data_IF_330200598208
#
_entry.id   IF_330200598208
#
_cell.length_a   1.000
_cell.length_b   1.000
_cell.length_c   1.000
_cell.angle_alpha   90.00
_cell.angle_beta   90.00
_cell.angle_gamma   90.00
#
_symmetry.space_group_name_H-M   'P 1'
#
loop_
_entity.id
_entity.type
_entity.pdbx_description
1 polymer ?
#
# COMPACT_ATOMS: atom_id res chain seq x y z
N UNK A 1 13.56 75.20 73.98
CA UNK A 1 14.24 74.20 74.74
C UNK A 1 13.21 72.89 74.38
N UNK A 2 12.82 71.92 73.42
CA UNK A 2 13.32 70.97 73.91
C UNK A 2 11.58 69.90 73.73
N UNK A 3 11.21 69.29 72.63
CA UNK A 3 11.81 68.49 71.84
C UNK A 3 11.66 66.93 72.33
N UNK A 4 10.95 66.46 71.13
CA UNK A 4 10.71 64.93 71.26
C UNK A 4 9.78 64.22 71.72
N UNK A 5 8.65 63.04 71.55
CA UNK A 5 8.65 62.13 70.30
C UNK A 5 8.53 60.75 70.62
N UNK A 6 7.64 60.16 70.34
CA UNK A 6 7.44 58.72 69.61
C UNK A 6 6.01 58.51 69.59
N UNK A 7 5.24 58.32 67.86
CA UNK A 7 5.30 57.47 66.78
C UNK A 7 5.10 55.84 67.15
N UNK A 8 4.06 55.85 66.69
CA UNK A 8 4.20 54.57 65.74
C UNK A 8 3.31 54.27 64.53
N UNK A 9 3.77 54.41 63.22
CA UNK A 9 3.12 54.45 62.05
C UNK A 9 2.58 53.12 61.24
N UNK A 10 1.91 52.66 60.70
CA UNK A 10 1.42 53.11 59.02
C UNK A 10 0.15 53.30 58.24
N UNK A 11 0.11 54.60 57.50
CA UNK A 11 0.28 54.22 55.66
C UNK A 11 -0.65 53.33 55.27
N UNK A 12 -1.25 53.80 54.07
CA UNK A 12 -2.05 53.35 52.73
C UNK A 12 -2.71 51.88 52.58
N UNK A 13 -4.16 52.05 53.24
CA UNK A 13 -5.14 51.31 52.29
C UNK A 13 -5.08 51.57 51.04
N UNK A 14 -4.68 51.38 50.13
CA UNK A 14 -4.74 51.25 48.62
C UNK A 14 -6.14 50.70 48.33
N UNK A 15 -7.77 51.35 48.01
CA UNK A 15 -8.32 50.41 47.73
C UNK A 15 -8.42 50.34 46.19
N UNK A 16 -7.96 49.02 45.78
CA UNK A 16 -8.06 49.09 43.86
C UNK A 16 -9.29 48.80 43.72
N UNK A 17 -9.88 49.86 43.26
CA UNK A 17 -11.57 49.69 42.65
C UNK A 17 -11.29 49.13 41.08
N UNK A 18 -11.17 47.72 40.97
CA UNK A 18 -11.55 47.49 39.47
C UNK A 18 -12.75 47.79 39.02
N UNK A 19 -12.70 48.57 37.92
CA UNK A 19 -13.59 48.78 37.35
C UNK A 19 -14.86 47.66 36.78
N UNK A 20 -16.27 48.26 37.13
CA UNK A 20 -17.30 47.20 37.07
C UNK A 20 -17.49 46.62 35.46
N UNK A 21 -16.09 46.71 34.50
CA UNK A 21 -16.83 46.46 33.41
C UNK A 21 -15.57 45.51 32.96
N UNK A 22 -14.58 45.14 33.47
CA UNK A 22 -13.81 43.82 33.11
C UNK A 22 -13.96 42.33 33.71
N UNK A 23 -14.72 42.01 34.57
CA UNK A 23 -15.04 40.65 34.56
C UNK A 23 -15.93 39.86 33.35
N UNK A 24 -16.90 40.39 33.10
CA UNK A 24 -17.34 40.55 31.70
C UNK A 24 -16.42 39.77 30.64
N UNK A 25 -15.51 41.14 30.59
CA UNK A 25 -14.78 41.14 29.41
C UNK A 25 -13.71 39.64 29.05
N UNK A 26 -12.99 39.39 30.65
CA UNK A 26 -12.31 38.30 30.94
C UNK A 26 -12.98 36.90 30.60
N UNK A 27 -14.36 36.87 30.83
CA UNK A 27 -15.08 35.93 30.90
C UNK A 27 -15.16 35.21 29.31
N UNK A 28 -15.72 36.60 28.76
CA UNK A 28 -15.84 36.49 27.33
C UNK A 28 -14.38 35.79 26.47
N UNK A 29 -13.26 36.33 26.66
CA UNK A 29 -11.64 35.75 26.39
C UNK A 29 -11.66 34.54 27.04
N UNK A 30 -12.45 34.22 27.91
CA UNK A 30 -11.66 32.87 28.45
C UNK A 30 -13.04 31.47 27.74
N UNK A 31 -14.27 31.77 27.18
CA UNK A 31 -14.69 31.12 26.74
C UNK A 31 -14.26 31.56 24.99
N UNK A 32 -13.96 32.07 24.59
CA UNK A 32 -13.29 32.12 23.21
C UNK A 32 -11.74 31.16 23.03
N UNK A 33 -11.23 31.63 24.13
CA UNK A 33 -10.30 30.14 24.37
C UNK A 33 -10.37 29.06 23.90
N UNK A 34 -11.74 28.47 25.28
CA UNK A 34 -11.96 27.41 25.04
C UNK A 34 -12.48 26.71 23.86
N UNK A 35 -13.41 27.88 23.41
CA UNK A 35 -14.16 27.11 21.84
C UNK A 35 -12.68 27.03 21.02
N UNK A 36 -11.64 28.00 21.11
CA UNK A 36 -10.56 27.69 19.98
C UNK A 36 -9.98 26.33 20.44
N UNK A 37 -9.81 26.49 21.60
CA UNK A 37 -8.81 25.00 21.84
C UNK A 37 -9.76 23.48 21.25
N UNK A 38 -11.04 23.23 21.93
CA UNK A 38 -11.81 22.34 21.29
C UNK A 38 -12.08 22.29 19.96
N UNK A 39 -11.91 23.16 18.75
CA UNK A 39 -11.53 22.97 18.03
C UNK A 39 -10.94 22.02 17.10
N UNK A 40 -9.09 22.98 17.78
CA UNK A 40 -8.04 22.57 17.34
C UNK A 40 -7.86 20.89 18.01
N UNK A 41 -8.85 20.65 18.76
CA UNK A 41 -8.90 19.06 19.39
C UNK A 41 -9.45 18.49 18.31
N UNK A 42 -10.71 18.76 17.91
CA UNK A 42 -11.40 18.23 16.44
C UNK A 42 -10.39 18.12 15.25
N UNK A 43 -9.98 19.39 15.09
CA UNK A 43 -9.09 19.17 13.74
C UNK A 43 -7.77 18.15 13.89
N UNK A 44 -7.32 17.51 15.31
CA UNK A 44 -6.18 16.90 15.45
C UNK A 44 -6.90 15.31 15.55
N UNK A 45 -8.03 15.13 16.06
CA UNK A 45 -9.11 14.55 15.75
C UNK A 45 -9.20 13.50 14.46
N UNK A 46 -9.84 14.50 13.63
CA UNK A 46 -9.84 14.38 12.07
C UNK A 46 -8.74 13.85 11.23
N UNK A 47 -7.27 14.42 11.84
CA UNK A 47 -6.32 14.50 11.00
C UNK A 47 -5.83 13.26 11.30
N UNK A 48 -5.58 13.05 12.80
CA UNK A 48 -5.10 11.10 13.09
C UNK A 48 -6.47 10.03 12.21
N UNK A 49 -8.01 10.46 11.56
CA UNK A 49 -8.53 9.41 11.77
C UNK A 49 -8.23 9.16 10.01
N UNK A 50 -7.58 10.53 9.45
CA UNK A 50 -7.48 10.26 8.11
C UNK A 50 -6.10 9.66 7.83
N UNK A 51 -4.89 10.04 8.80
CA UNK A 51 -3.89 9.55 8.79
C UNK A 51 -3.96 7.66 8.93
N UNK A 52 -4.98 7.43 9.84
CA UNK A 52 -5.50 5.84 10.31
C UNK A 52 -6.26 5.20 8.66
N UNK A 53 -6.68 5.86 8.14
CA UNK A 53 -7.39 5.47 6.67
C UNK A 53 -6.83 5.05 5.74
N UNK A 54 -5.49 6.27 5.31
CA UNK A 54 -4.19 6.43 4.44
C UNK A 54 -3.16 5.12 5.25
N UNK A 55 -3.36 5.03 6.00
CA UNK A 55 -2.20 3.69 6.82
C UNK A 55 -2.76 2.50 6.56
N UNK A 56 -3.70 2.13 6.58
CA UNK A 56 -4.44 1.02 6.29
C UNK A 56 -4.18 0.20 4.75
N UNK A 57 -3.40 -0.80 5.07
CA UNK A 57 -3.18 -1.19 3.14
C UNK A 57 -4.41 -2.17 2.81
N UNK A 58 -4.56 -1.53 1.60
CA UNK A 58 -5.62 -1.90 1.18
C UNK A 58 -5.31 -3.28 0.09
N UNK A 59 -5.99 -4.42 0.56
CA UNK A 59 -5.89 -5.65 0.42
C UNK A 59 -5.92 -5.86 -1.11
N UNK A 60 -4.36 -5.96 -1.04
CA UNK A 60 -4.69 -6.42 -2.78
C UNK A 60 -4.81 -7.67 -3.04
N UNK A 61 -6.19 -8.20 -4.04
CA UNK A 61 -6.29 -9.25 -4.29
C UNK A 61 -5.35 -9.37 -5.14
N UNK A 62 -4.77 -10.24 -4.70
CA UNK A 62 -3.17 -11.11 -5.72
C UNK A 62 -4.24 -12.11 -6.69
N UNK A 63 -3.85 -11.92 -7.97
CA UNK A 63 -4.25 -13.19 -8.66
C UNK A 63 -3.11 -14.06 -9.12
N UNK A 64 -3.39 -15.27 -9.33
CA UNK A 64 -2.27 -16.07 -9.64
C UNK A 64 -2.74 -16.97 -10.61
N UNK A 65 -1.65 -17.18 -11.36
CA UNK A 65 -1.72 -17.96 -13.08
C UNK A 65 -1.74 -19.45 -12.45
N UNK A 66 -0.63 -20.02 -11.49
CA UNK A 66 -0.53 -21.21 -11.50
C UNK A 66 -0.58 -21.43 -9.73
N UNK A 67 -0.45 -22.21 -9.04
CA UNK A 67 0.47 -22.44 -8.33
C UNK A 67 1.40 -21.73 -7.19
N UNK A 68 1.37 -20.54 -6.40
CA UNK A 68 2.22 -19.96 -5.90
C UNK A 68 3.08 -19.06 -7.44
N UNK A 69 2.20 -18.77 -8.38
CA UNK A 69 2.86 -17.94 -9.48
C UNK A 69 1.87 -16.97 -9.28
N UNK A 70 2.23 -15.88 -8.82
CA UNK A 70 1.55 -14.47 -8.92
C UNK A 70 1.42 -13.74 -10.51
N UNK A 71 0.59 -13.13 -11.06
CA UNK A 71 -0.13 -12.09 -12.00
C UNK A 71 0.79 -10.86 -11.55
N UNK A 72 1.95 -10.60 -12.62
CA UNK A 72 2.52 -9.79 -12.26
C UNK A 72 3.11 -8.80 -13.34
N UNK A 73 2.99 -7.44 -13.70
CA UNK A 73 3.36 -7.35 -15.58
C UNK A 73 4.32 -7.18 -15.47
N UNK A 74 5.76 -7.49 -14.78
CA UNK A 74 6.94 -7.88 -15.43
C UNK A 74 7.05 -9.05 -15.49
N UNK A 75 6.68 -9.96 -14.85
CA UNK A 75 6.82 -11.63 -14.71
C UNK A 75 5.71 -12.52 -15.72
N UNK A 76 4.75 -11.97 -15.61
CA UNK A 76 3.59 -12.96 -15.91
C UNK A 76 2.26 -12.63 -16.36
N UNK A 77 2.08 -11.29 -17.71
CA UNK A 77 1.22 -10.43 -17.83
C UNK A 77 0.45 -11.10 -18.77
N UNK A 78 -1.12 -10.85 -18.86
CA UNK A 78 -1.46 -11.28 -19.79
C UNK A 78 -1.78 -10.10 -21.44
N UNK A 79 -1.02 -9.20 -21.14
CA UNK A 79 -1.24 -8.11 -21.86
C UNK A 79 0.56 -7.90 -22.21
N UNK A 80 1.15 -7.36 -23.51
CA UNK A 80 2.14 -6.89 -24.18
C UNK A 80 2.70 -5.65 -22.75
N UNK A 81 4.35 -5.41 -22.49
CA UNK A 81 4.62 -4.70 -21.84
C UNK A 81 6.00 -4.24 -22.23
N UNK A 82 6.36 -3.22 -22.11
CA UNK A 82 7.51 -2.71 -22.97
C UNK A 82 8.61 -2.89 -22.52
N UNK A 83 8.82 -4.06 -22.12
CA UNK A 83 10.29 -4.75 -22.52
C UNK A 83 9.79 -6.08 -23.55
N UNK A 84 9.00 -6.88 -23.11
CA UNK A 84 8.28 -8.08 -23.62
C UNK A 84 7.20 -8.01 -24.54
N UNK A 85 7.31 -7.56 -25.91
CA UNK A 85 6.11 -7.59 -26.63
C UNK A 85 5.82 -9.02 -27.12
N UNK A 86 6.08 -9.82 -27.32
CA UNK A 86 6.05 -11.42 -27.33
C UNK A 86 5.37 -12.02 -25.99
N UNK A 87 4.69 -12.87 -26.26
CA UNK A 87 4.15 -13.72 -25.02
C UNK A 87 5.61 -14.82 -24.92
N UNK A 88 5.65 -15.51 -23.79
CA UNK A 88 6.31 -16.84 -23.86
C UNK A 88 5.54 -18.24 -24.52
N UNK A 89 6.40 -18.08 -25.41
CA UNK A 89 5.57 -19.35 -26.31
C UNK A 89 5.21 -20.87 -26.16
N UNK A 90 5.34 -20.73 -24.29
CA UNK A 90 4.14 -22.11 -23.62
C UNK A 90 3.75 -21.78 -22.92
N UNK A 91 3.49 -20.63 -21.92
CA UNK A 91 2.42 -20.26 -21.18
C UNK A 91 1.33 -18.99 -21.96
N UNK A 92 2.18 -18.35 -22.71
CA UNK A 92 1.28 -17.65 -23.49
C UNK A 92 1.04 -15.92 -22.44
N UNK A 93 1.85 -15.95 -21.59
CA UNK A 93 1.81 -15.16 -20.77
C UNK A 93 3.29 -13.75 -21.26
N UNK A 94 3.36 -12.66 -21.07
CA UNK A 94 4.27 -11.51 -21.53
C UNK A 94 5.15 -11.31 -20.17
N UNK A 95 6.06 -10.72 -20.42
CA UNK A 95 6.96 -10.59 -19.31
C UNK A 95 7.93 -11.67 -19.12
N UNK A 96 8.41 -12.37 -19.39
CA UNK A 96 9.28 -13.68 -19.69
C UNK A 96 9.48 -14.12 -21.08
N UNK A 97 10.44 -15.34 -20.88
CA UNK A 97 10.65 -16.51 -22.14
C UNK A 97 10.60 -17.34 -21.44
N UNK A 98 10.75 -18.04 -22.55
CA UNK A 98 11.09 -19.76 -22.57
C UNK A 98 11.73 -20.26 -21.44
N UNK A 99 13.08 -20.01 -21.02
CA UNK A 99 14.26 -20.25 -20.31
C UNK A 99 13.69 -19.98 -19.12
N UNK A 100 13.15 -18.80 -18.63
CA UNK A 100 12.66 -18.46 -17.73
C UNK A 100 11.00 -18.37 -16.67
N UNK A 101 10.46 -19.46 -17.78
CA UNK A 101 8.89 -19.08 -17.43
C UNK A 101 8.34 -19.87 -16.19
N UNK A 102 8.04 -18.98 -15.19
CA UNK A 102 7.83 -18.78 -14.00
C UNK A 102 6.70 -20.20 -13.68
N UNK A 103 5.47 -20.47 -15.08
CA UNK A 103 4.43 -21.61 -15.02
C UNK A 103 4.64 -22.88 -14.97
N UNK A 104 5.77 -23.30 -15.31
CA UNK A 104 6.49 -24.37 -15.63
C UNK A 104 7.43 -25.21 -14.70
N UNK A 105 7.77 -26.77 -14.47
CA UNK A 105 8.91 -26.80 -13.68
C UNK A 105 9.94 -26.79 -13.50
N UNK A 106 10.87 -26.50 -13.28
CA UNK A 106 12.42 -26.18 -13.10
C UNK A 106 12.87 -27.52 -13.96
N UNK A 107 12.77 -28.24 -13.60
CA UNK A 107 13.07 -29.79 -14.31
C UNK A 107 12.69 -29.91 -15.93
N UNK A 108 12.24 -29.08 -16.52
CA UNK A 108 11.81 -28.83 -17.80
C UNK A 108 12.45 -27.65 -18.48
N UNK A 109 13.25 -26.72 -17.90
CA UNK A 109 13.78 -26.49 -19.22
C UNK A 109 15.14 -26.91 -20.05
N UNK A 110 15.74 -27.51 -19.29
CA UNK A 110 16.43 -28.52 -20.57
C UNK A 110 15.78 -29.64 -21.55
N UNK A 111 14.84 -29.77 -21.81
CA UNK A 111 13.87 -30.97 -22.44
C UNK A 111 13.59 -30.70 -23.85
N UNK A 112 13.10 -30.83 -24.51
CA UNK A 112 12.60 -31.05 -26.21
C UNK A 112 11.59 -29.73 -25.71
N UNK A 113 11.12 -28.88 -26.25
CA UNK A 113 9.54 -28.12 -26.04
C UNK A 113 8.64 -29.10 -26.86
N UNK A 114 8.95 -29.93 -27.51
CA UNK A 114 7.50 -30.40 -28.58
C UNK A 114 6.85 -31.76 -27.59
N UNK A 115 7.90 -32.42 -26.70
CA UNK A 115 8.03 -33.31 -26.17
C UNK A 115 8.22 -33.54 -24.89
N UNK A 116 9.05 -33.01 -24.61
CA UNK A 116 8.81 -32.74 -22.70
C UNK A 116 9.95 -33.90 -22.46
N UNK A 117 10.94 -34.20 -23.13
CA UNK A 117 12.02 -35.42 -22.87
C UNK A 117 13.37 -35.01 -23.21
N UNK A 118 14.20 -35.45 -22.30
CA UNK A 118 15.74 -35.54 -22.01
C UNK A 118 16.42 -35.78 -23.07
N UNK A 119 16.51 -36.58 -24.10
CA UNK A 119 17.05 -37.42 -25.16
C UNK A 119 17.33 -36.77 -26.48
N UNK A 120 16.24 -35.59 -26.81
CA UNK A 120 16.67 -35.34 -28.01
C UNK A 120 16.22 -33.54 -27.91
N UNK A 121 16.91 -32.62 -28.58
CA UNK A 121 16.27 -31.30 -28.92
C UNK A 121 15.62 -30.87 -29.97
N UNK A 122 14.64 -29.97 -30.06
CA UNK A 122 13.68 -29.60 -30.92
C UNK A 122 13.59 -30.16 -32.22
N UNK A 123 14.93 -29.76 -33.02
CA UNK A 123 15.41 -30.23 -34.64
C UNK A 123 15.25 -32.09 -34.61
N UNK A 124 15.46 -32.64 -33.18
CA UNK A 124 15.56 -34.05 -33.57
C UNK A 124 14.43 -34.87 -33.23
N UNK A 125 13.87 -34.26 -32.53
CA UNK A 125 12.18 -34.62 -32.14
C UNK A 125 11.39 -35.31 -33.10
N UNK A 126 11.72 -36.83 -32.72
CA UNK A 126 10.61 -37.48 -33.47
C UNK A 126 9.27 -37.58 -33.44
N UNK A 127 8.58 -37.00 -32.64
CA UNK A 127 6.98 -36.35 -32.60
C UNK A 127 6.65 -35.93 -34.15
N UNK A 128 5.40 -36.76 -34.42
CA UNK A 128 4.51 -35.70 -35.47
C UNK A 128 4.28 -34.71 -35.17
N UNK A 129 4.75 -33.73 -36.12
CA UNK A 129 4.39 -32.09 -36.09
C UNK A 129 3.10 -31.25 -35.66
N UNK A 130 1.91 -32.45 -35.79
CA UNK A 130 0.65 -32.53 -35.24
C UNK A 130 0.22 -33.11 -34.06
N UNK A 131 1.18 -33.71 -33.24
CA UNK A 131 1.03 -34.02 -32.41
C UNK A 131 1.25 -33.19 -31.51
N UNK A 132 0.50 -32.36 -30.43
CA UNK A 132 0.86 -31.72 -29.74
C UNK A 132 0.88 -32.14 -27.76
N UNK A 133 1.64 -32.04 -27.22
CA UNK A 133 2.21 -32.65 -25.75
C UNK A 133 2.47 -31.57 -25.00
N UNK A 134 0.96 -31.46 -23.63
CA UNK A 134 0.75 -30.60 -22.96
C UNK A 134 2.61 -30.32 -21.85
N UNK A 135 2.72 -29.29 -21.76
CA UNK A 135 3.99 -28.85 -20.80
C UNK A 135 3.73 -29.36 -19.53
N UNK A 136 4.99 -29.43 -18.91
CA UNK A 136 4.68 -29.81 -17.23
C UNK A 136 4.48 -28.72 -16.85
N UNK A 137 3.32 -27.96 -16.46
CA UNK A 137 3.21 -26.78 -16.06
C UNK A 137 2.64 -27.06 -14.68
N UNK A 138 3.31 -26.07 -13.63
CA UNK A 138 2.96 -26.40 -12.21
C UNK A 138 1.48 -26.29 -12.63
N UNK A 139 0.71 -26.80 -10.86
CA UNK A 139 -0.40 -27.50 -10.04
C UNK A 139 -1.87 -26.38 -10.68
N UNK A 140 -3.12 -26.10 -10.94
CA UNK A 140 -3.46 -25.26 -10.96
C UNK A 140 -3.29 -24.17 -12.46
N UNK A 141 -2.42 -24.32 -13.31
CA UNK A 141 -2.08 -23.52 -13.91
C UNK A 141 -3.56 -23.48 -15.35
N UNK A 142 -3.83 -22.14 -15.18
CA UNK A 142 -4.73 -21.48 -16.09
C UNK A 142 -4.24 -20.34 -17.32
N UNK A 143 -4.44 -20.44 -18.58
CA UNK A 143 -3.96 -19.72 -19.63
C UNK A 143 -4.78 -18.55 -19.52
N UNK A 144 -4.03 -17.54 -20.46
CA UNK A 144 -4.20 -16.26 -20.58
C UNK A 144 -6.00 -15.82 -20.71
N UNK A 145 -6.57 -16.49 -21.56
CA UNK A 145 -7.91 -16.66 -21.89
C UNK A 145 -8.93 -17.16 -20.35
N UNK A 146 -8.57 -18.37 -19.81
CA UNK A 146 -9.25 -18.99 -18.78
C UNK A 146 -9.13 -18.23 -17.33
N UNK A 147 -7.72 -18.11 -17.44
CA UNK A 147 -7.60 -16.62 -16.41
C UNK A 147 -8.79 -15.68 -16.29
N UNK A 148 -8.81 -14.83 -17.71
CA UNK A 148 -9.80 -14.03 -17.85
C UNK A 148 -11.15 -14.10 -17.78
N UNK A 149 -11.44 -15.33 -17.85
CA UNK A 149 -13.00 -15.84 -17.39
C UNK A 149 -13.36 -16.39 -15.74
N UNK A 150 -12.84 -16.09 -15.06
CA UNK A 150 -11.94 -16.63 -14.11
C UNK A 150 -12.09 -15.47 -12.65
N UNK A 151 -11.68 -13.75 -13.63
CA UNK A 151 -11.54 -12.64 -12.92
C UNK A 151 -12.72 -11.61 -13.27
N UNK A 152 -13.01 -11.89 -14.42
CA UNK A 152 -14.51 -10.98 -15.09
C UNK A 152 -15.43 -11.78 -15.64
#
# INVERSE_FOLDING_TARGET
>A
MANDNNLLIPADYVYIFSPPGQLGQLDAIVQQAKALQASAEAQNKLIMTLQTQISLPKAQNVTYTAENVALDKHTNWFLPTQPQQRPCFVCHYYGHRFENCPNIHSNAYNRCIRCWKHEHTLQNCQLPKEQIVRPPFKNNFLYPNELLNHVF
#
